data_IF_114808823359
#
_entry.id   IF_114808823359
#
_cell.length_a   1.000
_cell.length_b   1.000
_cell.length_c   1.000
_cell.angle_alpha   90.00
_cell.angle_beta   90.00
_cell.angle_gamma   90.00
#
_symmetry.space_group_name_H-M   'P 1'
#
loop_
_entity.id
_entity.type
_entity.pdbx_description
1 polymer ?
#
# COMPACT_ATOMS: atom_id res chain seq x y z
N UNK A 1 -16.34 0.09 -21.67
CA UNK A 1 -15.26 -1.79 -22.25
C UNK A 1 -15.97 -2.66 -21.36
N UNK A 2 -15.53 -3.69 -21.60
CA UNK A 2 -16.07 -4.92 -20.89
C UNK A 2 -15.33 -4.86 -20.02
N UNK A 3 -15.31 -6.08 -19.06
CA UNK A 3 -14.01 -5.98 -17.68
C UNK A 3 -13.03 -7.06 -18.54
N UNK A 4 -13.16 -7.64 -19.73
CA UNK A 4 -11.48 -8.16 -20.81
C UNK A 4 -11.09 -7.13 -20.88
N UNK A 5 -11.10 -5.86 -21.22
CA UNK A 5 -10.34 -4.68 -21.73
C UNK A 5 -9.93 -4.38 -20.05
N UNK A 6 -9.76 -4.62 -19.18
CA UNK A 6 -8.63 -4.23 -17.81
C UNK A 6 -7.41 -4.45 -18.32
N UNK A 7 -6.71 -3.23 -18.42
CA UNK A 7 -5.50 -3.35 -18.45
C UNK A 7 -4.21 -3.71 -17.27
N UNK A 8 -4.36 -5.12 -17.13
CA UNK A 8 -3.74 -5.26 -15.77
C UNK A 8 -1.75 -5.70 -16.01
N UNK A 9 -1.29 -5.36 -15.41
CA UNK A 9 -0.09 -4.89 -15.47
C UNK A 9 0.74 -6.22 -15.29
N UNK A 10 1.64 -6.68 -15.84
CA UNK A 10 2.26 -8.34 -15.73
C UNK A 10 3.46 -7.70 -15.14
N UNK A 11 4.05 -7.70 -13.62
CA UNK A 11 5.16 -8.05 -13.42
C UNK A 11 6.19 -9.31 -13.43
N UNK A 12 7.31 -9.45 -13.72
CA UNK A 12 7.55 -10.23 -14.31
C UNK A 12 8.15 -11.48 -12.56
N UNK A 13 8.25 -12.75 -12.28
CA UNK A 13 8.06 -13.85 -11.30
C UNK A 13 9.16 -13.63 -10.66
N UNK A 14 10.03 -13.77 -11.49
CA UNK A 14 11.75 -13.16 -10.46
C UNK A 14 12.15 -11.56 -10.09
N UNK A 15 11.50 -11.07 -10.59
CA UNK A 15 11.00 -9.28 -10.16
C UNK A 15 10.68 -10.01 -8.73
N UNK A 16 9.41 -10.46 -8.44
CA UNK A 16 8.40 -10.26 -7.37
C UNK A 16 9.08 -11.64 -6.29
N UNK A 17 9.70 -12.45 -7.02
CA UNK A 17 10.17 -13.60 -6.04
C UNK A 17 11.39 -13.00 -4.99
N UNK A 18 12.30 -12.13 -5.78
CA UNK A 18 13.32 -11.44 -5.71
C UNK A 18 12.99 -10.29 -4.49
N UNK A 19 11.80 -9.91 -4.60
CA UNK A 19 11.57 -8.60 -3.92
C UNK A 19 10.88 -9.24 -2.34
N UNK A 20 9.95 -10.40 -2.42
CA UNK A 20 9.53 -10.88 -1.28
C UNK A 20 11.04 -11.66 -0.67
N UNK A 21 12.01 -12.35 -0.94
CA UNK A 21 12.75 -13.34 -0.65
C UNK A 21 13.97 -11.97 0.57
N UNK A 22 13.69 -11.02 -0.43
CA UNK A 22 14.20 -9.76 0.91
C UNK A 22 13.37 -9.12 1.78
N UNK A 23 11.87 -9.52 1.86
CA UNK A 23 11.39 -8.91 2.73
C UNK A 23 11.16 -9.84 3.78
N UNK A 24 11.11 -11.49 4.08
CA UNK A 24 11.60 -12.75 4.58
C UNK A 24 12.48 -12.67 5.19
N UNK A 25 13.33 -12.24 4.22
CA UNK A 25 15.03 -12.14 4.93
C UNK A 25 15.49 -11.11 5.98
N UNK A 26 14.66 -9.65 5.61
CA UNK A 26 14.38 -8.44 6.57
C UNK A 26 13.75 -8.87 7.56
N UNK A 27 12.59 -9.74 7.80
CA UNK A 27 11.80 -9.89 9.17
C UNK A 27 12.09 -11.02 9.74
N UNK A 28 13.29 -11.90 9.21
CA UNK A 28 14.26 -12.87 10.14
C UNK A 28 15.16 -12.10 10.77
N UNK A 29 15.93 -11.18 10.12
CA UNK A 29 17.16 -10.66 10.80
C UNK A 29 16.35 -9.56 11.54
N UNK A 30 15.52 -8.99 11.53
CA UNK A 30 14.51 -8.09 12.63
C UNK A 30 14.09 -9.23 13.65
N UNK A 31 13.39 -9.84 13.58
CA UNK A 31 13.11 -10.94 14.98
C UNK A 31 14.09 -11.56 15.52
N UNK A 32 15.21 -11.87 14.95
CA UNK A 32 16.18 -12.78 15.39
C UNK A 32 17.22 -11.31 16.81
N UNK A 33 16.98 -9.81 15.63
CA UNK A 33 17.35 -8.96 17.17
C UNK A 33 16.94 -8.85 18.26
N UNK A 34 15.33 -9.16 17.95
CA UNK A 34 14.29 -8.87 18.75
C UNK A 34 14.38 -9.88 19.79
N UNK A 35 14.83 -11.57 19.17
CA UNK A 35 15.12 -12.32 20.71
C UNK A 35 16.69 -12.30 20.46
N UNK A 36 17.82 -11.48 20.54
CA UNK A 36 18.97 -11.57 21.20
C UNK A 36 19.67 -13.01 20.22
N UNK A 37 19.29 -13.14 19.02
CA UNK A 37 20.12 -14.14 18.12
C UNK A 37 20.93 -13.30 16.85
N UNK A 38 22.05 -12.93 17.47
CA UNK A 38 23.30 -11.79 17.15
C UNK A 38 23.71 -12.98 15.62
N UNK A 39 24.02 -14.59 16.36
CA UNK A 39 24.37 -15.29 14.82
C UNK A 39 23.39 -14.25 13.84
N UNK A 40 22.10 -15.07 13.80
CA UNK A 40 21.23 -14.78 13.28
C UNK A 40 21.05 -13.86 12.41
N UNK A 41 21.25 -12.47 13.53
CA UNK A 41 20.88 -11.33 12.79
C UNK A 41 21.99 -11.16 11.88
N UNK A 42 23.21 -11.63 11.95
CA UNK A 42 24.35 -11.10 11.07
C UNK A 42 23.94 -11.56 9.62
N UNK A 43 23.96 -12.80 10.01
CA UNK A 43 23.77 -13.99 9.06
C UNK A 43 22.59 -13.58 8.14
N UNK A 44 21.29 -12.76 8.01
CA UNK A 44 20.09 -12.65 7.70
C UNK A 44 20.57 -11.11 7.19
N UNK A 45 21.03 -10.15 7.90
CA UNK A 45 21.82 -8.87 7.33
C UNK A 45 22.34 -9.17 6.35
N UNK A 46 23.50 -9.81 6.31
CA UNK A 46 24.40 -10.08 5.40
C UNK A 46 23.70 -10.50 4.28
N UNK A 47 23.02 -11.46 4.04
CA UNK A 47 22.48 -12.08 3.29
C UNK A 47 21.13 -11.05 2.47
N UNK A 48 20.31 -10.24 3.50
CA UNK A 48 19.55 -9.32 2.61
C UNK A 48 20.45 -7.85 2.00
N UNK A 49 21.48 -7.47 2.50
CA UNK A 49 22.56 -6.60 1.72
C UNK A 49 22.60 -7.48 0.13
N UNK A 50 22.96 -8.98 -0.09
CA UNK A 50 23.36 -9.31 -1.62
C UNK A 50 22.10 -9.41 -1.70
N UNK A 51 20.99 -10.05 -1.00
CA UNK A 51 19.64 -9.63 -2.27
C UNK A 51 19.34 -8.57 -2.73
N UNK A 52 19.56 -7.24 -1.86
CA UNK A 52 19.05 -6.12 -2.53
C UNK A 52 20.37 -5.51 -3.51
N UNK A 53 21.90 -5.94 -3.41
CA UNK A 53 22.49 -5.41 -4.50
C UNK A 53 22.12 -6.48 -5.68
N UNK A 54 21.78 -7.68 -5.62
CA UNK A 54 21.41 -8.35 -7.03
C UNK A 54 20.34 -7.66 -7.52
N UNK A 55 18.96 -7.13 -6.67
CA UNK A 55 18.08 -7.09 -7.25
C UNK A 55 17.85 -5.59 -8.17
N UNK A 56 18.81 -4.81 -7.45
CA UNK A 56 19.38 -3.43 -7.91
C UNK A 56 20.51 -3.49 -9.17
N UNK A 57 21.03 -4.02 -9.54
CA UNK A 57 21.91 -4.57 -10.63
C UNK A 57 21.01 -5.64 -11.89
N UNK A 58 20.11 -6.15 -11.49
CA UNK A 58 19.04 -6.64 -12.42
C UNK A 58 17.67 -5.76 -12.88
N UNK A 59 17.42 -5.07 -11.65
CA UNK A 59 15.85 -4.48 -12.06
C UNK A 59 16.04 -3.30 -12.05
N UNK A 60 17.22 -2.28 -11.91
CA UNK A 60 16.91 -1.34 -11.27
C UNK A 60 17.94 -0.29 -12.85
N UNK A 61 17.67 0.13 -13.69
CA UNK A 61 18.05 0.89 -14.85
C UNK A 61 19.48 2.34 -14.13
N UNK A 62 20.00 2.31 -15.69
CA UNK A 62 21.07 3.36 -15.04
C UNK A 62 20.32 4.74 -14.35
N UNK A 63 19.32 5.02 -15.03
CA UNK A 63 18.35 6.38 -15.13
C UNK A 63 17.27 5.97 -13.51
N UNK A 64 17.33 4.82 -13.00
CA UNK A 64 16.35 4.80 -12.06
C UNK A 64 14.94 4.07 -12.19
N UNK A 65 15.15 3.94 -13.30
CA UNK A 65 14.02 3.39 -13.69
C UNK A 65 13.45 1.49 -13.44
N UNK A 66 12.66 1.61 -13.18
CA UNK A 66 12.80 -0.29 -12.73
C UNK A 66 12.37 -1.14 -14.20
N UNK A 67 12.67 -2.16 -14.40
CA UNK A 67 12.29 -3.50 -15.28
C UNK A 67 11.98 -4.79 -14.58
N UNK A 68 10.61 -4.80 -14.19
CA UNK A 68 9.38 -3.99 -15.14
C UNK A 68 8.87 -2.82 -14.85
N UNK A 69 8.48 -2.09 -15.06
CA UNK A 69 8.24 -0.78 -15.21
C UNK A 69 6.56 -0.52 -14.89
N UNK A 70 5.71 -1.02 -13.84
CA UNK A 70 4.49 -1.13 -12.87
C UNK A 70 4.11 -0.83 -12.07
N UNK A 71 3.25 -0.25 -11.85
CA UNK A 71 2.76 -0.08 -10.18
C UNK A 71 3.24 -0.89 -9.19
N UNK A 72 2.84 -2.52 -9.53
CA UNK A 72 3.52 -3.12 -8.36
C UNK A 72 5.27 -3.21 -8.49
N UNK A 73 5.63 -2.91 -9.30
CA UNK A 73 6.98 -3.15 -9.52
C UNK A 73 7.76 -1.83 -8.36
N UNK A 74 7.09 -0.66 -8.65
CA UNK A 74 7.41 0.75 -7.83
C UNK A 74 7.30 0.07 -6.33
N UNK A 75 5.85 -0.66 -6.19
CA UNK A 75 5.30 -0.19 -5.06
C UNK A 75 5.85 -1.37 -4.08
N UNK A 76 6.38 -2.52 -4.40
CA UNK A 76 7.15 -3.35 -3.99
C UNK A 76 8.56 -2.79 -3.42
N UNK A 77 9.32 -2.36 -4.59
CA UNK A 77 10.62 -1.56 -4.32
C UNK A 77 10.63 -0.70 -3.53
N UNK A 78 9.37 0.05 -3.20
CA UNK A 78 9.86 1.32 -2.58
C UNK A 78 9.32 0.32 -0.59
N UNK A 79 8.16 -0.28 -0.60
CA UNK A 79 7.66 -0.61 0.53
C UNK A 79 8.45 -1.58 1.64
N UNK A 80 9.78 -2.39 0.38
CA UNK A 80 10.46 -3.51 0.78
C UNK A 80 12.04 -2.75 0.68
N UNK A 81 11.79 -1.53 0.67
CA UNK A 81 12.98 -0.99 1.21
C UNK A 81 14.52 -1.05 0.26
N UNK A 82 14.13 -1.26 -0.91
CA UNK A 82 15.36 -2.10 -2.03
C UNK A 82 15.55 -1.11 -3.22
N UNK A 83 15.48 -0.21 -3.34
CA UNK A 83 15.72 1.07 -3.80
C UNK A 83 16.94 1.82 -3.17
N UNK A 84 18.35 2.28 -3.53
CA UNK A 84 18.70 2.82 -3.17
C UNK A 84 18.18 4.62 -2.84
N UNK A 85 19.01 4.82 -1.74
CA UNK A 85 17.45 6.25 -1.22
C UNK A 85 17.83 7.56 -1.89
N UNK A 86 18.69 7.48 -2.44
CA UNK A 86 18.72 8.84 -3.69
C UNK A 86 17.43 8.53 -4.99
N UNK A 87 17.43 7.71 -5.20
CA UNK A 87 16.09 6.83 -5.93
C UNK A 87 14.85 7.03 -5.80
N UNK A 88 14.47 7.02 -4.47
CA UNK A 88 13.27 6.40 -4.01
C UNK A 88 12.25 7.37 -4.19
N UNK A 89 12.94 8.70 -4.22
CA UNK A 89 11.95 10.01 -4.35
C UNK A 89 11.31 9.86 -5.98
N UNK A 90 12.32 9.52 -7.16
CA UNK A 90 11.99 9.80 -8.27
C UNK A 90 11.25 8.52 -8.64
N UNK A 91 11.36 7.02 -7.57
CA UNK A 91 10.60 5.89 -8.24
C UNK A 91 9.49 6.25 -7.35
N UNK A 92 8.71 6.76 -6.42
CA UNK A 92 7.52 7.50 -5.95
C UNK A 92 6.78 8.49 -7.21
N UNK A 93 7.36 9.01 -7.78
CA UNK A 93 6.62 10.09 -8.42
C UNK A 93 6.61 9.55 -10.08
N UNK A 94 7.44 8.21 -10.24
CA UNK A 94 7.36 7.71 -11.42
C UNK A 94 5.69 6.83 -10.78
N UNK A 95 5.34 6.10 -9.83
CA UNK A 95 4.53 5.21 -9.33
C UNK A 95 2.78 6.31 -9.26
N UNK A 96 3.79 7.77 -8.99
CA UNK A 96 2.38 8.68 -9.18
C UNK A 96 2.07 8.84 -10.41
N UNK A 97 2.77 9.35 -11.61
CA UNK A 97 2.78 9.62 -13.13
C UNK A 97 1.99 8.36 -12.83
N UNK A 98 1.87 7.22 -12.89
CA UNK A 98 1.91 6.00 -13.73
C UNK A 98 0.43 5.49 -13.27
N UNK A 99 -0.33 6.22 -11.64
CA UNK A 99 -1.31 5.96 -11.39
C UNK A 99 -1.85 7.35 -12.15
N UNK A 100 -1.87 8.61 -12.35
CA UNK A 100 -2.19 9.53 -13.23
C UNK A 100 -2.77 9.00 -14.55
N UNK A 101 -1.69 8.74 -14.95
CA UNK A 101 -1.39 8.23 -16.07
C UNK A 101 -2.69 7.16 -16.99
N UNK A 102 -2.75 6.25 -15.52
CA UNK A 102 -3.78 5.04 -16.05
C UNK A 102 -5.05 5.53 -15.28
N UNK A 103 -5.28 6.54 -14.28
CA UNK A 103 -6.25 6.96 -13.68
C UNK A 103 -6.97 5.97 -12.81
N UNK A 104 -6.38 4.73 -12.64
CA UNK A 104 -6.89 4.01 -11.99
C UNK A 104 -5.70 2.67 -11.13
N UNK A 105 -5.72 1.70 -10.45
CA UNK A 105 -4.98 1.01 -9.99
C UNK A 105 -4.92 -0.65 -11.02
N UNK A 106 -3.34 -0.59 -11.12
CA UNK A 106 -3.15 -1.93 -12.38
C UNK A 106 -2.50 -2.85 -11.19
N UNK A 107 -2.72 -3.08 -9.72
CA UNK A 107 -1.83 -4.35 -9.20
C UNK A 107 -2.66 -5.07 -8.73
N UNK A 108 -2.57 -6.40 -8.64
CA UNK A 108 -3.51 -7.32 -7.98
C UNK A 108 -2.80 -7.82 -6.43
N UNK A 109 -3.25 -8.72 -5.90
CA UNK A 109 -3.01 -8.80 -4.31
C UNK A 109 -1.84 -8.55 -3.92
N UNK A 110 -0.48 -8.29 -4.51
CA UNK A 110 0.97 -7.87 -3.94
C UNK A 110 1.20 -6.45 -3.83
N UNK A 111 0.68 -5.65 -4.76
CA UNK A 111 0.73 -4.53 -4.96
C UNK A 111 -0.33 -3.66 -4.21
N UNK A 112 -1.48 -4.17 -4.53
CA UNK A 112 -2.86 -3.22 -3.63
C UNK A 112 -3.08 -3.07 -2.17
N UNK A 113 -1.77 -3.78 -1.48
CA UNK A 113 -2.41 -3.90 0.24
C UNK A 113 -1.13 -2.22 0.45
N UNK A 114 -0.22 -2.13 -0.46
CA UNK A 114 0.85 -0.92 -0.24
C UNK A 114 0.18 0.04 -0.94
N UNK A 115 0.15 0.10 -1.89
CA UNK A 115 0.32 1.17 -3.15
C UNK A 115 -0.47 2.35 -2.26
N UNK A 116 -0.68 2.76 -1.69
CA UNK A 116 -1.69 3.63 -0.55
C UNK A 116 -0.58 4.19 0.35
N UNK A 117 -0.45 3.30 1.00
CA UNK A 117 0.57 4.05 1.89
C UNK A 117 2.22 4.13 1.23
N UNK A 118 2.32 3.47 0.38
CA UNK A 118 3.73 3.95 -0.43
C UNK A 118 3.53 5.43 -1.11
N UNK A 119 2.27 5.42 -1.84
CA UNK A 119 1.84 7.01 -2.43
C UNK A 119 1.88 7.98 -0.84
N UNK A 120 1.21 7.72 -0.20
CA UNK A 120 1.19 8.72 1.06
C UNK A 120 2.81 9.01 1.84
N UNK A 121 3.51 8.02 1.84
CA UNK A 121 5.09 7.89 2.45
C UNK A 121 6.13 9.14 1.74
N UNK A 122 5.46 8.86 0.26
CA UNK A 122 6.29 10.08 -0.68
C UNK A 122 5.71 11.13 -0.89
N UNK A 123 4.55 11.58 -0.25
CA UNK A 123 3.73 13.08 -0.23
C UNK A 123 3.00 12.69 -1.29
N UNK A 124 2.50 11.64 -1.88
CA UNK A 124 1.76 11.68 -3.18
C UNK A 124 0.09 11.27 -2.57
N UNK A 125 -0.56 11.63 -1.62
CA UNK A 125 -1.89 11.59 -1.09
C UNK A 125 -2.57 11.84 -1.92
N UNK A 126 -2.68 13.07 -3.04
CA UNK A 126 -4.16 13.11 -3.83
C UNK A 126 -3.82 12.28 -4.96
N UNK A 127 -3.19 11.11 -5.35
CA UNK A 127 -3.00 10.26 -5.96
C UNK A 127 -3.86 8.97 -5.51
N UNK A 128 -3.39 8.65 -3.88
CA UNK A 128 -3.89 7.45 -2.96
C UNK A 128 -5.44 7.78 -2.79
N UNK A 129 -5.78 9.27 -2.63
CA UNK A 129 -7.22 9.37 -2.37
C UNK A 129 -8.01 9.46 -4.06
N UNK A 130 -7.21 9.70 -4.94
CA UNK A 130 -7.83 9.73 -6.44
C UNK A 130 -8.15 8.18 -6.73
N UNK A 131 -7.36 6.85 -6.28
CA UNK A 131 -7.60 5.50 -6.38
C UNK A 131 -8.75 5.45 -5.53
N UNK A 132 -8.91 5.36 -4.20
CA UNK A 132 -10.19 5.36 -3.25
C UNK A 132 -11.15 6.22 -3.79
N UNK A 133 -11.47 7.23 -4.10
CA UNK A 133 -13.02 7.52 -4.73
C UNK A 133 -13.25 7.21 -6.02
N UNK A 134 -12.34 6.57 -6.74
CA UNK A 134 -12.77 6.12 -7.93
C UNK A 134 -13.60 5.35 -7.98
N UNK A 135 -14.81 4.95 -8.57
CA UNK A 135 -16.04 4.31 -8.76
C UNK A 135 -16.12 3.38 -10.00
N UNK A 136 -15.65 3.92 -10.72
CA UNK A 136 -15.39 2.67 -12.25
C UNK A 136 -14.56 2.16 -12.00
N UNK A 137 -14.67 0.53 -12.22
CA UNK A 137 -13.58 -0.24 -12.59
C UNK A 137 -12.62 0.17 -13.06
N UNK A 138 -10.92 -0.84 -12.34
CA UNK A 138 -11.31 -1.34 -11.15
C UNK A 138 -11.16 -0.41 -10.28
N UNK A 139 -11.53 -0.55 -8.96
CA UNK A 139 -11.35 0.47 -7.82
C UNK A 139 -12.46 -0.21 -6.96
N UNK A 140 -12.18 -0.24 -5.35
CA UNK A 140 -12.65 -0.31 -4.37
C UNK A 140 -13.73 0.34 -4.33
N UNK A 141 -14.39 1.30 -4.54
CA UNK A 141 -15.96 1.98 -4.84
C UNK A 141 -16.92 0.98 -5.82
N UNK A 142 -16.18 0.41 -7.07
CA UNK A 142 -16.96 -0.48 -7.75
C UNK A 142 -17.66 -1.38 -6.81
N UNK A 143 -17.83 -2.16 -6.19
CA UNK A 143 -18.12 -3.13 -6.02
C UNK A 143 -19.34 -2.51 -5.04
N UNK A 144 -19.04 -1.52 -4.81
CA UNK A 144 -19.87 -0.91 -3.58
C UNK A 144 -20.87 -0.71 -4.42
N UNK A 145 -20.95 0.30 -5.70
CA UNK A 145 -21.95 0.41 -7.07
C UNK A 145 -22.90 -0.38 -6.68
N UNK A 146 -22.60 -1.58 -7.57
CA UNK A 146 -23.19 -2.61 -7.84
C UNK A 146 -23.81 -4.03 -6.49
N UNK A 147 -23.70 -3.00 -5.28
CA UNK A 147 -24.37 -3.84 -4.20
C UNK A 147 -23.51 -4.64 -3.29
N UNK A 148 -22.18 -4.59 -3.74
CA UNK A 148 -21.21 -5.47 -2.64
C UNK A 148 -21.61 -5.40 -1.28
N UNK A 149 -21.52 -6.03 -0.40
CA UNK A 149 -21.74 -6.24 1.14
C UNK A 149 -20.18 -6.48 1.63
N UNK A 150 -19.68 -7.29 1.05
CA UNK A 150 -18.39 -7.35 1.42
C UNK A 150 -16.86 -7.35 0.29
N UNK A 151 -15.88 -7.67 0.42
CA UNK A 151 -14.52 -7.35 -0.15
C UNK A 151 -14.29 -8.64 -1.11
N UNK A 152 -14.21 -8.37 -2.32
CA UNK A 152 -14.35 -9.47 -3.44
C UNK A 152 -13.02 -9.20 -3.74
N UNK A 153 -12.68 -10.90 -4.12
CA UNK A 153 -11.23 -11.45 -4.66
C UNK A 153 -11.08 -10.89 -6.12
N UNK A 154 -11.66 -10.67 -6.63
CA UNK A 154 -11.66 -9.84 -8.24
C UNK A 154 -12.56 -8.32 -8.10
N UNK A 155 -12.14 -7.70 -8.78
CA UNK A 155 -12.43 -5.94 -8.58
C UNK A 155 -13.64 -6.35 -9.57
N UNK A 156 -13.93 -7.52 -10.97
CA UNK A 156 -15.46 -7.62 -11.38
C UNK A 156 -15.45 -8.24 -11.22
N UNK A 157 -15.51 -9.17 -10.08
CA UNK A 157 -16.34 -10.08 -9.37
C UNK A 157 -17.91 -10.58 -9.59
N UNK A 158 -18.51 -9.78 -9.76
CA UNK A 158 -20.38 -9.38 -10.34
C UNK A 158 -20.04 -8.01 -11.31
N UNK A 159 -20.44 -8.01 -12.45
CA UNK A 159 -20.50 -7.02 -13.70
C UNK A 159 -21.80 -6.49 -13.64
N UNK A 160 -22.13 -4.87 -14.18
CA UNK A 160 -22.88 -3.93 -14.29
C UNK A 160 -24.43 -4.33 -14.35
N UNK A 161 -24.47 -5.53 -15.24
CA UNK A 161 -25.40 -6.25 -15.53
C UNK A 161 -25.64 -7.39 -14.44
N UNK A 162 -25.39 -6.85 -13.00
CA UNK A 162 -25.34 -8.18 -11.92
C UNK A 162 -24.89 -9.69 -12.31
N UNK A 163 -24.38 -9.84 -13.29
CA UNK A 163 -23.99 -11.15 -13.44
C UNK A 163 -22.71 -11.31 -12.90
N UNK A 164 -22.67 -13.05 -12.05
CA UNK A 164 -21.32 -13.60 -11.55
C UNK A 164 -20.20 -14.05 -12.54
N UNK A 165 -19.06 -13.01 -11.98
CA UNK A 165 -18.26 -13.34 -13.77
C UNK A 165 -16.96 -14.34 -12.88
N UNK A 166 -16.28 -13.82 -12.05
CA UNK A 166 -15.58 -15.21 -11.15
C UNK A 166 -15.33 -14.69 -9.73
N UNK A 167 -14.34 -15.62 -8.88
CA UNK A 167 -13.67 -15.50 -7.88
C UNK A 167 -14.66 -15.65 -6.81
N UNK A 168 -14.29 -15.36 -4.86
CA UNK A 168 -15.02 -14.97 -4.48
C UNK A 168 -15.48 -13.88 -4.41
N UNK A 169 -16.84 -13.64 -3.54
CA UNK A 169 -17.21 -13.21 -2.83
C UNK A 169 -17.27 -12.66 -1.86
N UNK A 170 -16.08 -13.18 -1.01
CA UNK A 170 -15.56 -12.51 0.61
C UNK A 170 -14.26 -13.03 0.70
N UNK A 171 -13.53 -12.08 0.21
CA UNK A 171 -11.33 -12.45 0.33
C UNK A 171 -10.94 -11.31 1.17
N UNK A 172 -10.05 -11.50 1.66
CA UNK A 172 -9.60 -10.06 2.36
C UNK A 172 -8.43 -9.20 1.69
N UNK A 173 -7.87 -9.38 0.52
CA UNK A 173 -6.71 -9.60 -0.06
C UNK A 173 -6.96 -8.05 -0.56
N UNK A 174 -7.77 -6.92 -0.85
CA UNK A 174 -8.57 -5.99 -1.18
C UNK A 174 -9.01 -4.92 0.12
N UNK A 175 -9.52 -5.60 1.12
CA UNK A 175 -9.57 -5.02 2.52
C UNK A 175 -8.60 -4.69 2.91
N UNK A 176 -7.27 -4.78 2.83
CA UNK A 176 -5.96 -4.24 3.03
C UNK A 176 -5.79 -2.82 2.73
N UNK A 177 -6.99 -1.98 2.07
CA UNK A 177 -7.07 -0.56 2.21
C UNK A 177 -7.52 -0.19 3.54
N UNK A 178 -7.94 -0.42 4.51
CA UNK A 178 -8.46 -0.53 5.45
C UNK A 178 -7.16 -0.04 6.58
N UNK A 179 -6.01 -1.06 6.18
CA UNK A 179 -4.70 -0.23 7.59
C UNK A 179 -4.34 1.09 6.64
N UNK A 180 -4.34 1.32 5.68
CA UNK A 180 -4.69 2.89 5.18
C UNK A 180 -5.38 3.98 5.64
N UNK A 181 -6.68 3.77 5.80
CA UNK A 181 -7.83 4.29 6.22
C UNK A 181 -7.94 4.70 7.66
N UNK A 182 -7.15 3.63 8.44
CA UNK A 182 -6.64 3.65 9.94
C UNK A 182 -5.22 5.07 10.00
N UNK A 183 -4.61 4.21 9.20
CA UNK A 183 -3.36 4.42 9.69
C UNK A 183 -2.90 6.22 8.88
N UNK A 184 -3.60 6.31 7.68
CA UNK A 184 -2.85 7.66 6.92
C UNK A 184 -4.77 8.64 6.95
N UNK A 185 -5.77 7.93 7.09
CA UNK A 185 -6.92 9.06 6.40
C UNK A 185 -7.11 9.38 8.09
N UNK A 186 -7.82 8.22 9.00
CA UNK A 186 -7.50 8.65 10.34
C UNK A 186 -6.44 9.26 11.26
N UNK A 187 -5.38 9.05 10.56
CA UNK A 187 -3.65 8.85 11.42
C UNK A 187 -3.87 8.14 12.09
N UNK A 188 -4.44 6.84 12.96
CA UNK A 188 -3.82 6.43 14.14
C UNK A 188 -2.65 5.27 13.43
N UNK A 189 -1.39 5.92 14.10
CA UNK A 189 -0.63 4.78 13.59
C UNK A 189 0.39 4.90 15.07
N UNK A 190 1.01 3.46 15.18
CA UNK A 190 2.19 3.13 16.04
C UNK A 190 3.25 3.64 15.50
N UNK A 191 3.71 4.36 16.64
CA UNK A 191 5.41 4.88 17.09
C UNK A 191 6.31 4.09 16.09
N UNK A 192 7.37 4.44 15.56
CA UNK A 192 8.25 3.48 15.20
C UNK A 192 9.40 3.50 16.47
N UNK A 193 9.69 1.81 16.57
CA UNK A 193 10.05 1.01 17.52
C UNK A 193 9.21 0.74 18.82
N UNK A 194 7.71 1.26 18.77
CA UNK A 194 6.76 0.88 19.78
C UNK A 194 6.04 -0.83 19.06
N UNK A 195 5.26 -1.64 20.14
CA UNK A 195 4.78 -2.36 19.76
C UNK A 195 3.31 -2.56 20.68
N UNK A 196 2.22 -3.04 19.61
CA UNK A 196 1.10 -3.18 20.04
C UNK A 196 0.29 -1.68 20.52
N UNK A 197 0.47 -0.46 19.72
CA UNK A 197 0.26 1.06 19.78
C UNK A 197 0.63 1.37 21.44
N UNK A 198 1.66 0.54 22.18
CA UNK A 198 2.35 1.13 23.11
C UNK A 198 2.53 3.28 23.16
N UNK A 199 3.28 3.23 22.53
CA UNK A 199 3.14 4.69 21.81
C UNK A 199 2.80 4.97 20.58
N UNK A 200 2.04 6.27 20.41
CA UNK A 200 1.27 5.91 19.24
C UNK A 200 1.28 7.67 18.44
N UNK A 201 1.01 7.71 17.20
CA UNK A 201 1.38 8.63 16.14
C UNK A 201 -0.04 8.81 15.73
N UNK A 202 -0.45 10.26 16.10
CA UNK A 202 -2.09 10.73 15.45
C UNK A 202 -1.75 11.80 14.15
N UNK A 203 -1.51 11.21 13.42
CA UNK A 203 -1.08 12.65 11.81
C UNK A 203 -2.07 12.11 10.95
N UNK A 204 -3.09 12.68 10.59
CA UNK A 204 -4.26 12.59 9.51
C UNK A 204 -3.13 12.95 8.56
N UNK A 205 -3.73 12.41 7.27
CA UNK A 205 -3.25 13.41 5.66
C UNK A 205 -4.23 13.74 5.09
N UNK A 206 -4.30 15.27 5.36
CA UNK A 206 -6.13 15.67 5.00
C UNK A 206 -6.06 15.45 3.20
N UNK A 207 -7.43 15.69 3.29
CA UNK A 207 -7.61 15.96 1.50
C UNK A 207 -8.98 16.69 1.59
N UNK A 208 -8.69 17.34 0.49
CA UNK A 208 -9.70 18.52 -0.16
C UNK A 208 -11.52 17.68 -0.09
N UNK A 209 -11.00 16.05 -0.41
CA UNK A 209 -12.39 15.59 -1.33
C UNK A 209 -13.13 14.83 0.14
N UNK A 210 -12.66 15.11 1.22
CA UNK A 210 -13.47 14.57 2.53
C UNK A 210 -13.75 16.16 3.26
N UNK A 211 -14.93 16.13 4.16
CA UNK A 211 -15.24 16.83 4.73
C UNK A 211 -14.96 16.39 6.11
N UNK A 212 -14.83 15.48 6.71
CA UNK A 212 -14.51 15.03 7.59
C UNK A 212 -14.02 13.24 7.65
N UNK A 213 -12.69 12.88 8.82
CA UNK A 213 -12.54 11.54 9.34
C UNK A 213 -12.33 11.04 10.73
N UNK A 214 -12.92 10.31 11.16
CA UNK A 214 -13.36 9.61 12.69
C UNK A 214 -12.89 8.29 12.49
N UNK A 215 -12.20 7.81 13.71
CA UNK A 215 -12.15 6.61 13.61
C UNK A 215 -11.49 6.06 15.15
N UNK A 216 -11.76 4.92 15.50
CA UNK A 216 -11.55 4.33 16.65
C UNK A 216 -10.55 3.05 16.75
N UNK A 217 -9.31 3.09 16.96
CA UNK A 217 -9.12 1.46 16.98
C UNK A 217 -9.03 1.13 18.67
N UNK A 218 -9.18 0.40 19.14
CA UNK A 218 -9.32 -0.79 20.46
C UNK A 218 -7.35 -1.16 20.36
N UNK A 219 -6.43 -0.49 21.36
CA UNK A 219 -5.09 -1.46 21.55
C UNK A 219 -5.54 -2.20 22.88
N UNK A 220 -4.99 -3.28 23.35
CA UNK A 220 -4.54 -3.59 24.27
C UNK A 220 -4.30 -2.25 25.24
N UNK A 221 -3.91 -1.35 25.23
CA UNK A 221 -3.67 -0.56 26.25
C UNK A 221 -5.10 0.72 26.38
N UNK A 222 -6.07 0.76 25.77
CA UNK A 222 -7.48 0.81 26.16
C UNK A 222 -7.56 1.47 24.11
N UNK A 223 -8.81 2.12 24.55
CA UNK A 223 -9.28 3.25 22.98
C UNK A 223 -8.37 4.25 22.90
N UNK A 224 -8.38 4.15 21.23
CA UNK A 224 -7.42 5.53 20.45
C UNK A 224 -8.29 5.96 19.54
N UNK A 225 -8.55 6.94 19.93
CA UNK A 225 -9.69 8.18 18.58
C UNK A 225 -9.20 9.00 17.90
N UNK A 226 -9.80 9.04 16.58
CA UNK A 226 -9.26 10.23 16.29
C UNK A 226 -10.37 10.83 15.03
N UNK A 227 -10.86 12.14 15.27
CA UNK A 227 -11.80 12.73 14.33
C UNK A 227 -11.07 14.17 13.97
N UNK A 228 -11.04 13.80 12.30
CA UNK A 228 -10.68 15.47 11.96
C UNK A 228 -11.71 15.75 11.41
N UNK A 229 -12.46 17.04 11.10
CA UNK A 229 -13.12 17.93 10.34
C UNK A 229 -12.93 19.22 10.18
N UNK A 230 -13.20 20.06 8.37
CA UNK A 230 -13.12 20.93 7.98
C UNK A 230 -14.26 22.06 8.69
N UNK A 231 -13.88 23.25 9.09
CA UNK A 231 -14.34 23.96 9.52
C UNK A 231 -14.14 25.40 8.24
N UNK A 232 -15.18 26.31 8.76
CA UNK A 232 -15.28 27.73 7.99
C UNK A 232 -13.65 28.22 8.14
N UNK A 233 -13.52 27.97 9.21
CA UNK A 233 -11.80 28.38 9.58
C UNK A 233 -10.90 28.03 9.38
N UNK A 234 -10.79 26.47 9.31
CA UNK A 234 -9.83 25.56 9.03
C UNK A 234 -10.30 23.90 9.02
N UNK A 235 -8.90 23.43 10.21
CA UNK A 235 -9.33 22.11 10.49
C UNK A 235 -9.42 21.86 11.65
N UNK A 236 -9.93 21.23 12.17
CA UNK A 236 -10.12 20.58 13.67
C UNK A 236 -9.95 19.05 14.00
N UNK A 237 -9.06 18.70 14.85
CA UNK A 237 -9.18 17.37 15.34
C UNK A 237 -8.89 17.25 16.52
N UNK A 238 -9.59 16.19 17.16
CA UNK A 238 -10.16 15.73 18.44
C UNK A 238 -8.99 14.01 18.58
N UNK A 239 -8.50 14.03 19.26
CA UNK A 239 -7.84 12.97 19.58
C UNK A 239 -8.46 12.49 21.17
#
# INVERSE_FOLDING_TARGET
STASDYPGAFTDKEFVGTAYFARSTQLLAQAAQILGKEEDRKTYSELLSRIKQSFQKEFVTRNGRLSPNTQTAYVLALSFDLLPEDIRKDAAQRLADDVRKFGHITTGFLGTPEICNVLSDYGHDDEAYMLLFRKKFPSWLYPVTVGATTVWESWDAILPDGTFNKGSLNHFAYGAIGDWLFSRVAGIRQAEGSTAYKEIVIKPHFTTSLSFARATYYSMYGPISSHWQRTDTGLELHV
#
